data_IF_192398228248
#
_entry.id   IF_192398228248
#
_cell.length_a   1.000
_cell.length_b   1.000
_cell.length_c   1.000
_cell.angle_alpha   90.00
_cell.angle_beta   90.00
_cell.angle_gamma   90.00
#
_symmetry.space_group_name_H-M   'P 1'
#
loop_
_entity.id
_entity.type
_entity.pdbx_description
1 polymer ?
#
# COMPACT_ATOMS: atom_id res chain seq x y z
N UNK A 1 53.18 7.38 -64.02
CA UNK A 1 51.77 7.41 -64.15
C UNK A 1 51.67 7.08 -63.14
N UNK A 2 50.57 7.90 -62.53
CA UNK A 2 50.14 7.91 -60.97
C UNK A 2 48.80 7.64 -60.92
N UNK A 3 48.43 7.22 -60.59
CA UNK A 3 47.10 6.65 -59.88
C UNK A 3 46.73 7.20 -58.56
N UNK A 4 45.79 7.81 -58.89
CA UNK A 4 45.24 8.27 -57.76
C UNK A 4 44.13 8.08 -56.59
N UNK A 5 44.16 7.66 -55.61
CA UNK A 5 43.09 6.90 -55.21
C UNK A 5 42.24 7.75 -54.29
N UNK A 6 41.27 8.23 -54.81
CA UNK A 6 40.05 8.69 -54.03
C UNK A 6 39.23 8.25 -52.68
N UNK A 7 39.63 8.44 -51.86
CA UNK A 7 38.71 8.06 -50.33
C UNK A 7 37.48 8.58 -49.68
N UNK A 8 36.63 7.51 -50.06
CA UNK A 8 35.41 8.08 -49.82
C UNK A 8 34.92 7.99 -48.40
N UNK A 9 35.34 9.62 -48.01
CA UNK A 9 34.56 9.81 -46.41
C UNK A 9 33.06 8.96 -46.13
N UNK A 10 32.82 8.46 -45.51
CA UNK A 10 31.25 8.04 -44.85
C UNK A 10 30.68 8.94 -43.69
N UNK A 11 29.95 9.56 -43.80
CA UNK A 11 29.51 9.91 -42.29
C UNK A 11 28.39 8.89 -41.86
N UNK A 12 29.30 9.45 -40.21
CA UNK A 12 28.62 8.15 -38.96
C UNK A 12 27.65 9.02 -38.59
N UNK A 13 26.08 8.48 -38.94
CA UNK A 13 24.95 9.00 -38.37
C UNK A 13 25.13 8.48 -36.65
N UNK A 14 24.91 9.00 -36.27
CA UNK A 14 24.91 9.07 -34.69
C UNK A 14 23.31 8.89 -34.25
N UNK A 15 22.86 7.55 -33.91
CA UNK A 15 21.55 7.47 -33.50
C UNK A 15 21.55 8.04 -32.35
N UNK A 16 21.04 9.18 -31.48
CA UNK A 16 20.68 9.41 -30.86
C UNK A 16 19.50 8.60 -29.95
N UNK A 17 19.55 7.38 -28.72
CA UNK A 17 18.47 6.54 -28.70
C UNK A 17 17.66 7.54 -27.65
N UNK A 18 16.46 8.11 -27.87
CA UNK A 18 15.84 8.88 -26.90
C UNK A 18 15.28 7.80 -25.96
N UNK A 19 16.06 7.75 -24.49
CA UNK A 19 15.51 6.63 -23.75
C UNK A 19 14.30 7.31 -22.89
N UNK A 20 13.56 6.52 -23.20
CA UNK A 20 11.83 7.13 -22.66
C UNK A 20 11.69 6.68 -21.22
N UNK A 21 12.92 7.12 -20.12
CA UNK A 21 12.30 6.09 -18.93
C UNK A 21 10.94 6.32 -18.41
N UNK A 22 10.48 5.33 -18.52
CA UNK A 22 9.13 5.06 -17.54
C UNK A 22 9.26 5.02 -16.54
N UNK A 23 8.49 6.04 -16.26
CA UNK A 23 8.46 6.65 -14.90
C UNK A 23 7.15 5.76 -14.10
N UNK A 24 7.71 4.84 -13.87
CA UNK A 24 6.79 3.68 -13.18
C UNK A 24 6.26 4.68 -11.65
N UNK A 25 5.10 4.96 -11.50
CA UNK A 25 4.57 5.63 -10.36
C UNK A 25 3.82 4.91 -9.66
N UNK A 26 4.36 4.42 -8.65
CA UNK A 26 3.89 3.53 -7.15
C UNK A 26 3.00 4.59 -6.94
N UNK A 27 1.45 3.07 -6.87
CA UNK A 27 0.61 3.63 -6.19
C UNK A 27 0.50 3.51 -4.67
N UNK A 28 -0.09 4.60 -3.63
CA UNK A 28 0.38 4.31 -2.35
C UNK A 28 -1.23 4.98 -1.92
N UNK A 29 -0.97 4.27 -1.03
CA UNK A 29 -2.53 4.03 0.37
C UNK A 29 -2.29 4.40 1.79
N UNK A 30 -1.92 5.41 2.00
CA UNK A 30 -1.03 6.40 3.12
C UNK A 30 -1.98 7.63 3.20
N UNK A 31 -2.19 8.37 3.78
CA UNK A 31 -2.46 9.53 3.89
C UNK A 31 -1.08 10.58 3.40
N UNK A 32 -1.33 11.90 2.73
CA UNK A 32 0.01 12.37 2.05
C UNK A 32 -0.84 13.68 1.62
N UNK A 33 -0.11 14.96 1.56
CA UNK A 33 -0.43 15.63 1.18
C UNK A 33 -0.43 16.13 -0.51
N UNK A 34 -1.73 16.86 -0.82
CA UNK A 34 -2.09 16.53 -2.28
C UNK A 34 -1.84 18.06 -2.79
N UNK A 35 -1.81 18.36 -4.11
CA UNK A 35 -2.38 19.36 -5.48
C UNK A 35 -2.92 19.23 -6.42
N UNK A 36 -3.60 19.41 -6.73
CA UNK A 36 -4.43 19.23 -8.32
C UNK A 36 -3.28 19.62 -9.56
N UNK A 37 -3.13 19.05 -10.14
CA UNK A 37 -2.67 19.07 -11.43
C UNK A 37 -3.50 19.09 -12.61
N UNK A 38 -3.30 19.33 -13.83
CA UNK A 38 -3.45 19.04 -15.42
C UNK A 38 -3.89 17.40 -15.56
N UNK A 39 -3.18 16.71 -14.38
CA UNK A 39 -2.94 15.27 -14.68
C UNK A 39 -4.01 14.21 -13.33
N UNK A 40 -4.45 15.11 -12.35
CA UNK A 40 -5.12 15.01 -11.61
C UNK A 40 -4.73 15.38 -10.19
N UNK A 41 -4.39 14.26 -8.87
CA UNK A 41 -4.03 14.75 -7.47
C UNK A 41 -2.13 14.06 -8.13
N UNK A 42 -1.53 15.28 -7.15
CA UNK A 42 0.11 14.70 -7.03
C UNK A 42 0.19 14.96 -5.97
N UNK A 43 0.60 13.98 -4.96
CA UNK A 43 0.95 13.80 -3.53
C UNK A 43 2.67 14.97 -3.57
N UNK A 44 2.26 15.00 -2.53
CA UNK A 44 3.35 16.22 -2.19
C UNK A 44 3.75 16.40 -0.46
N UNK A 45 5.11 16.67 -0.45
CA UNK A 45 6.01 16.65 1.12
C UNK A 45 5.56 17.48 1.88
N UNK A 46 5.80 17.44 2.64
CA UNK A 46 5.36 18.66 3.86
C UNK A 46 6.18 18.69 4.88
N UNK A 47 6.78 20.01 5.03
CA UNK A 47 7.86 20.70 5.64
C UNK A 47 7.41 21.34 6.95
N UNK A 48 6.19 20.90 7.25
CA UNK A 48 5.69 21.84 8.61
C UNK A 48 4.93 20.82 9.78
N UNK A 49 4.28 19.54 9.13
CA UNK A 49 3.08 18.49 9.51
C UNK A 49 4.06 17.23 9.98
N UNK A 50 4.13 17.27 11.09
CA UNK A 50 4.70 15.84 11.63
C UNK A 50 3.93 14.54 12.10
N UNK A 51 4.43 13.47 11.32
CA UNK A 51 3.22 11.95 12.08
C UNK A 51 4.07 11.59 13.38
N UNK A 52 2.83 12.15 14.30
CA UNK A 52 3.80 11.52 15.52
C UNK A 52 3.53 10.09 16.42
N UNK A 53 1.80 9.83 15.67
CA UNK A 53 1.75 8.91 15.69
C UNK A 53 0.98 7.84 14.38
N UNK A 54 1.19 6.68 14.88
CA UNK A 54 0.33 5.73 13.27
C UNK A 54 0.13 4.85 14.26
N UNK A 55 -1.06 4.58 14.26
CA UNK A 55 -1.44 3.10 15.04
C UNK A 55 -2.76 2.26 13.60
N UNK A 56 -2.17 0.71 13.33
CA UNK A 56 -2.39 0.34 12.18
C UNK A 56 -2.70 -0.87 12.62
N UNK A 57 -3.92 -0.78 12.50
CA UNK A 57 -4.91 -2.34 12.59
C UNK A 57 -5.17 -2.83 11.39
N UNK A 58 -4.62 -4.31 10.70
CA UNK A 58 -4.90 -5.35 9.77
C UNK A 58 -5.58 -6.51 10.21
N UNK A 59 -6.78 -6.53 9.49
CA UNK A 59 -7.61 -8.06 9.69
C UNK A 59 -8.03 -8.25 8.03
N UNK A 60 -8.76 -9.34 7.85
CA UNK A 60 -9.18 -9.63 6.19
C UNK A 60 -10.25 -9.05 5.93
N UNK A 61 -11.17 -8.57 6.98
CA UNK A 61 -12.30 -7.43 7.08
C UNK A 61 -12.00 -6.34 7.68
N UNK A 62 -11.26 -5.81 8.07
CA UNK A 62 -11.28 -4.82 8.83
C UNK A 62 -9.51 -3.67 8.49
N UNK A 63 -9.62 -2.62 8.01
CA UNK A 63 -8.22 -1.96 8.30
C UNK A 63 -8.78 -0.57 9.09
N UNK A 64 -8.13 -0.58 10.12
CA UNK A 64 -8.03 0.71 10.98
C UNK A 64 -6.95 1.58 11.32
N UNK A 65 -6.91 2.46 10.51
CA UNK A 65 -5.42 3.62 11.12
C UNK A 65 -6.00 4.87 11.80
N UNK A 66 -5.26 4.89 13.17
CA UNK A 66 -5.35 5.99 13.88
C UNK A 66 -4.09 6.93 13.70
N UNK A 67 -4.36 8.40 13.24
CA UNK A 67 -2.57 8.70 12.77
C UNK A 67 -3.28 10.26 14.21
N UNK A 68 -1.60 10.81 14.88
CA UNK A 68 -1.53 12.07 15.07
C UNK A 68 -0.80 12.47 14.08
N UNK A 69 -1.40 13.99 13.75
CA UNK A 69 -0.30 14.87 13.31
C UNK A 69 -0.14 16.34 13.76
N UNK A 70 0.53 16.41 14.05
CA UNK A 70 1.23 17.95 14.87
C UNK A 70 1.67 19.01 13.36
N UNK A 71 1.14 20.12 13.55
CA UNK A 71 1.25 21.08 12.75
C UNK A 71 2.65 21.99 13.66
N UNK A 72 4.13 21.70 13.00
CA UNK A 72 5.21 22.53 13.86
C UNK A 72 5.24 24.16 13.46
N UNK A 73 4.62 24.40 12.66
CA UNK A 73 4.68 26.00 12.62
C UNK A 73 3.71 26.99 13.09
N UNK A 74 3.78 28.06 13.71
CA UNK A 74 2.88 29.13 14.37
C UNK A 74 1.59 29.50 13.67
N UNK A 75 1.64 29.07 12.31
CA UNK A 75 -0.16 29.36 12.08
C UNK A 75 -0.44 28.19 11.53
N UNK A 76 -1.88 28.24 11.27
CA UNK A 76 -2.62 27.02 10.45
C UNK A 76 -2.36 26.56 9.45
N UNK A 77 -2.09 25.41 8.85
CA UNK A 77 -1.83 25.37 7.63
C UNK A 77 -3.13 24.33 6.95
N UNK A 78 -3.51 24.76 5.92
CA UNK A 78 -4.84 24.17 5.29
C UNK A 78 -4.15 23.58 3.77
N UNK A 79 -4.54 22.18 3.77
CA UNK A 79 -3.87 21.33 2.69
C UNK A 79 -4.88 20.31 2.06
N UNK A 80 -4.62 19.99 1.18
CA UNK A 80 -5.75 18.96 0.93
C UNK A 80 -5.02 17.69 1.10
N UNK A 81 -5.46 16.60 1.95
CA UNK A 81 -5.31 15.23 2.20
C UNK A 81 -5.98 14.33 1.58
N UNK A 82 -5.38 13.62 0.59
CA UNK A 82 -5.40 12.78 -0.15
C UNK A 82 -5.34 11.46 0.06
N UNK A 83 -5.90 10.61 0.29
CA UNK A 83 -5.87 8.27 0.42
C UNK A 83 -5.97 7.99 -0.83
N UNK A 84 -5.27 7.35 -1.41
CA UNK A 84 -5.44 6.27 -2.37
C UNK A 84 -6.00 5.06 -2.59
N UNK A 85 -6.44 4.46 -2.82
CA UNK A 85 -6.84 3.09 -2.94
C UNK A 85 -5.92 2.44 -3.60
N UNK A 86 -5.99 0.86 -3.19
CA UNK A 86 -4.86 0.11 -4.36
C UNK A 86 -5.50 0.86 -5.73
N UNK A 87 -5.05 -0.13 -6.63
CA UNK A 87 -5.24 -0.45 -7.82
C UNK A 87 -6.41 -1.77 -8.00
N UNK A 88 -7.66 -0.97 -8.21
CA UNK A 88 -9.03 -2.10 -8.46
C UNK A 88 -8.77 -2.75 -9.63
N UNK A 89 -8.35 -3.58 -9.80
CA UNK A 89 -9.05 -4.35 -11.45
C UNK A 89 -10.29 -5.18 -11.67
N UNK A 90 -11.50 -4.87 -12.64
CA UNK A 90 -12.59 -5.67 -12.83
C UNK A 90 -12.96 -6.99 -12.77
N UNK A 91 -11.24 -7.64 -12.90
CA UNK A 91 -10.86 -9.11 -13.44
C UNK A 91 -9.87 -9.25 -12.64
N UNK A 92 -9.30 -8.93 -11.50
CA UNK A 92 -8.58 -9.08 -10.57
C UNK A 92 -9.13 -10.46 -9.62
N UNK A 93 -8.37 -11.20 -9.54
CA UNK A 93 -8.69 -12.12 -8.32
C UNK A 93 -8.66 -11.99 -6.91
N UNK A 94 -7.41 -10.54 -6.61
CA UNK A 94 -7.29 -10.39 -6.02
C UNK A 94 -7.89 -8.97 -5.10
N UNK A 95 -9.08 -8.43 -6.22
CA UNK A 95 -9.59 -7.75 -5.40
C UNK A 95 -11.66 -8.06 -5.77
N UNK A 96 -11.95 -9.53 -6.18
CA UNK A 96 -12.77 -10.00 -6.12
C UNK A 96 -13.85 -9.82 -5.39
N UNK A 97 -13.92 -8.97 -3.80
CA UNK A 97 -14.97 -8.83 -3.42
C UNK A 97 -15.23 -7.24 -3.37
N UNK A 98 -14.83 -6.60 -4.09
CA UNK A 98 -15.02 -5.02 -4.18
C UNK A 98 -15.31 -4.87 -5.74
N UNK A 99 -16.25 -4.48 -5.66
CA UNK A 99 -17.50 -3.20 -6.71
C UNK A 99 -16.52 -1.95 -7.22
N UNK A 100 -15.22 -2.01 -8.21
CA UNK A 100 -14.54 -0.56 -8.21
C UNK A 100 -15.34 0.36 -9.10
N UNK A 101 -16.63 0.23 -9.52
CA UNK A 101 -17.42 1.26 -9.62
C UNK A 101 -18.48 1.66 -8.77
N UNK A 102 -18.30 1.33 -7.81
CA UNK A 102 -18.86 1.85 -6.41
C UNK A 102 -18.80 2.99 -6.42
N UNK A 103 -19.58 4.02 -5.72
CA UNK A 103 -19.06 5.22 -5.27
C UNK A 103 -17.69 5.53 -4.13
N UNK A 104 -17.83 4.36 -3.26
CA UNK A 104 -16.87 4.25 -2.12
C UNK A 104 -16.92 2.21 -2.03
N UNK A 105 -15.98 2.05 -2.84
CA UNK A 105 -16.05 0.81 -3.10
C UNK A 105 -15.20 0.03 -1.76
N UNK A 106 -14.12 0.30 -0.77
CA UNK A 106 -13.62 0.12 0.37
C UNK A 106 -14.43 0.24 1.37
N UNK A 107 -15.89 1.19 1.52
CA UNK A 107 -16.44 1.56 2.52
C UNK A 107 -15.51 2.65 3.49
N UNK A 108 -14.77 3.26 3.05
CA UNK A 108 -14.10 4.28 3.49
C UNK A 108 -14.37 4.99 4.29
N UNK A 109 -14.22 5.39 5.30
CA UNK A 109 -14.53 6.45 6.07
C UNK A 109 -13.55 7.52 6.82
N UNK A 110 -13.25 8.80 7.37
CA UNK A 110 -12.51 9.47 8.03
C UNK A 110 -12.95 10.39 8.80
N UNK A 111 -12.46 10.26 10.01
CA UNK A 111 -12.79 10.65 11.19
C UNK A 111 -11.62 12.15 11.87
N UNK A 112 -11.93 12.96 11.76
CA UNK A 112 -11.11 14.17 12.41
C UNK A 112 -11.78 14.45 13.41
N UNK A 113 -10.81 14.16 14.72
CA UNK A 113 -11.14 15.08 16.09
C UNK A 113 -12.23 14.43 16.70
N UNK A 114 -13.20 12.91 16.44
CA UNK A 114 -13.58 12.57 16.38
C UNK A 114 -15.36 13.15 15.88
N UNK A 115 -15.10 13.79 14.87
CA UNK A 115 -16.36 13.65 13.57
C UNK A 115 -15.67 13.78 12.36
N UNK A 116 -17.07 12.52 12.00
CA UNK A 116 -17.29 12.11 10.93
C UNK A 116 -16.66 13.61 9.85
N UNK A 117 -16.11 13.23 8.74
CA UNK A 117 -15.52 13.99 7.45
C UNK A 117 -16.22 13.97 6.40
N UNK A 118 -16.75 14.80 5.50
CA UNK A 118 -17.15 13.87 4.11
C UNK A 118 -15.69 14.69 3.34
N UNK A 119 -16.01 13.25 2.20
CA UNK A 119 -14.80 13.87 1.10
C UNK A 119 -14.85 13.44 0.03
N UNK A 120 -14.39 14.39 -0.80
CA UNK A 120 -14.50 13.91 -2.12
C UNK A 120 -13.70 12.73 -2.88
N UNK A 121 -14.23 11.63 -4.10
CA UNK A 121 -13.60 10.84 -4.91
C UNK A 121 -13.46 11.19 -6.41
N UNK A 122 -11.85 11.10 -6.68
CA UNK A 122 -11.22 10.91 -7.67
C UNK A 122 -11.48 9.57 -8.29
N UNK A 123 -11.49 8.96 -9.48
CA UNK A 123 -11.47 8.35 -10.17
C UNK A 123 -11.15 8.20 -11.50
N UNK A 124 -10.22 7.59 -11.92
CA UNK A 124 -9.39 7.35 -13.14
C UNK A 124 -9.64 5.80 -13.64
N UNK A 125 -10.35 5.80 -14.71
CA UNK A 125 -10.23 4.31 -15.81
C UNK A 125 -9.08 4.40 -16.36
N UNK A 126 -8.44 2.89 -15.82
CA UNK A 126 -7.02 2.96 -17.18
C UNK A 126 -7.56 1.56 -17.90
N UNK A 127 -6.59 1.45 -19.46
CA UNK A 127 -6.74 0.23 -19.71
C UNK A 127 -8.31 0.34 -21.03
N UNK A 128 -7.91 -0.92 -21.32
CA UNK A 128 -9.60 -0.85 -21.93
C UNK A 128 -9.75 -2.53 -22.85
N UNK A 129 -11.02 -2.82 -22.97
CA UNK A 129 -11.47 -4.41 -22.86
C UNK A 129 -11.85 -5.12 -21.59
N UNK A 130 -10.81 -6.23 -21.51
CA UNK A 130 -10.88 -6.89 -20.54
C UNK A 130 -9.80 -6.65 -19.07
N UNK A 131 -8.59 -5.59 -19.87
CA UNK A 131 -7.92 -5.12 -18.97
C UNK A 131 -8.07 -3.67 -18.40
N UNK A 132 -9.43 -3.48 -17.73
CA UNK A 132 -9.84 -2.34 -17.12
C UNK A 132 -9.66 -2.32 -15.52
N UNK A 133 -9.05 -1.10 -15.18
CA UNK A 133 -8.76 -0.78 -13.66
C UNK A 133 -9.18 0.09 -13.53
N UNK A 134 -9.23 0.53 -12.19
CA UNK A 134 -9.24 2.29 -11.70
C UNK A 134 -8.44 2.16 -10.54
N UNK A 135 -8.40 3.60 -10.60
CA UNK A 135 -7.10 4.26 -9.60
C UNK A 135 -8.16 5.09 -9.14
N UNK A 136 -8.54 4.87 -7.99
CA UNK A 136 -9.15 5.71 -7.25
C UNK A 136 -8.41 6.45 -5.54
N UNK A 137 -8.78 7.79 -5.53
CA UNK A 137 -8.13 8.30 -4.74
C UNK A 137 -9.54 8.93 -3.67
N UNK A 138 -9.55 9.38 -2.62
CA UNK A 138 -10.28 10.01 -1.58
C UNK A 138 -9.85 10.89 -1.22
N UNK A 139 -10.04 12.62 -1.46
CA UNK A 139 -9.70 13.82 -0.44
C UNK A 139 -10.35 14.35 -0.11
N UNK A 140 -9.72 15.46 0.82
CA UNK A 140 -10.29 16.53 1.74
C UNK A 140 -9.60 17.31 1.52
N UNK A 141 -10.22 18.83 1.98
CA UNK A 141 -9.42 20.01 2.80
C UNK A 141 -9.29 19.74 4.18
N UNK A 142 -8.13 19.53 4.63
CA UNK A 142 -7.81 19.44 5.82
C UNK A 142 -7.08 20.88 6.93
N UNK A 143 -7.07 21.16 7.71
CA UNK A 143 -6.66 22.24 8.50
C UNK A 143 -5.85 21.91 9.64
N UNK A 144 -4.74 22.05 9.87
CA UNK A 144 -3.80 21.42 10.94
C UNK A 144 -3.66 23.25 11.49
N UNK A 145 -4.10 23.04 12.78
CA UNK A 145 -3.70 24.55 13.69
C UNK A 145 -2.20 24.49 14.02
N UNK A 146 -1.91 25.98 14.57
CA UNK A 146 -0.84 26.33 14.68
C UNK A 146 -0.34 25.42 16.05
N UNK A 147 0.58 24.95 16.24
CA UNK A 147 1.57 24.40 17.19
C UNK A 147 0.76 22.75 17.58
N UNK A 148 -0.66 22.65 17.06
CA UNK A 148 -1.59 21.76 17.64
C UNK A 148 -1.40 20.56 16.89
N UNK A 149 -1.90 19.39 17.64
CA UNK A 149 -1.66 17.93 17.38
C UNK A 149 -3.25 17.71 16.93
N UNK A 150 -3.88 16.86 15.68
CA UNK A 150 -4.51 16.71 14.87
C UNK A 150 -4.91 15.49 14.79
N UNK A 151 -5.87 14.33 15.48
CA UNK A 151 -6.37 13.64 15.55
C UNK A 151 -7.44 12.77 14.12
N UNK A 152 -6.93 11.88 13.35
CA UNK A 152 -7.25 11.38 11.83
C UNK A 152 -7.56 9.69 12.35
N UNK A 153 -8.67 9.42 11.80
CA UNK A 153 -9.05 7.92 12.04
C UNK A 153 -9.64 7.80 10.95
N UNK A 154 -8.51 7.07 9.91
CA UNK A 154 -9.55 6.14 8.78
C UNK A 154 -9.81 4.08 8.89
N UNK A 155 -11.32 4.12 8.58
CA UNK A 155 -11.90 2.85 8.07
C UNK A 155 -11.94 2.18 7.47
N UNK A 156 -11.68 0.84 7.03
CA UNK A 156 -11.80 0.53 5.33
C UNK A 156 -12.15 -0.82 5.46
N UNK A 157 -12.21 -1.12 4.64
CA UNK A 157 -12.91 -2.52 4.42
C UNK A 157 -11.70 -3.13 3.60
N UNK A 158 -10.92 -3.72 3.99
CA UNK A 158 -9.38 -3.97 2.17
C UNK A 158 -10.37 -4.92 1.30
N UNK A 159 -9.23 -5.02 0.15
CA UNK A 159 -9.47 -5.56 -0.64
C UNK A 159 -8.74 -7.17 -0.18
N UNK A 160 -9.58 -8.37 -0.81
CA UNK A 160 -8.96 -9.23 -0.25
C UNK A 160 -8.82 -10.10 -1.45
N UNK A 161 -7.20 -10.96 -1.95
CA UNK A 161 -6.74 -11.30 -3.21
C UNK A 161 -6.67 -12.86 -2.49
N UNK A 162 -7.17 -13.69 -2.74
CA UNK A 162 -6.66 -14.90 -2.53
C UNK A 162 -6.91 -15.83 -3.49
N UNK A 163 -6.10 -17.57 -3.60
CA UNK A 163 -5.52 -18.25 -4.54
C UNK A 163 -5.94 -19.31 -3.35
N UNK A 164 -6.25 -20.41 -4.18
CA UNK A 164 -6.05 -22.08 -3.42
C UNK A 164 -4.75 -22.58 -4.48
N UNK A 165 -3.78 -23.42 -3.51
CA UNK A 165 -2.39 -23.52 -3.54
C UNK A 165 -1.57 -22.57 -4.22
N UNK A 166 -1.84 -21.53 -2.95
CA UNK A 166 -1.17 -20.39 -3.57
C UNK A 166 0.99 -21.05 -3.72
N UNK A 167 1.34 -21.71 -4.72
CA UNK A 167 2.68 -22.21 -4.96
C UNK A 167 3.66 -20.92 -4.68
N UNK A 168 4.15 -21.10 -3.59
CA UNK A 168 5.12 -20.68 -2.50
C UNK A 168 6.85 -20.40 -3.23
N UNK A 169 6.72 -20.74 -4.78
CA UNK A 169 7.80 -20.82 -5.56
C UNK A 169 7.66 -19.24 -5.95
N UNK A 170 7.21 -18.19 -6.13
CA UNK A 170 6.57 -16.87 -6.22
C UNK A 170 6.89 -16.12 -5.02
N UNK A 171 7.61 -16.47 -4.13
CA UNK A 171 8.00 -15.87 -2.74
C UNK A 171 9.24 -15.29 -2.95
N UNK A 172 10.01 -15.46 -4.72
CA UNK A 172 11.30 -15.04 -4.59
C UNK A 172 11.68 -13.72 -4.93
N UNK A 173 10.47 -12.81 -4.56
CA UNK A 173 10.45 -11.40 -4.14
C UNK A 173 10.60 -11.12 -2.42
N UNK A 174 10.54 -12.20 -1.93
CA UNK A 174 10.44 -11.70 -0.09
C UNK A 174 9.59 -11.29 0.46
N UNK A 175 8.35 -10.59 -0.60
CA UNK A 175 7.26 -9.76 -0.01
C UNK A 175 6.51 -10.11 1.24
N UNK A 176 6.60 -11.47 1.45
CA UNK A 176 5.96 -11.81 2.71
C UNK A 176 7.02 -12.63 3.67
N UNK A 177 7.99 -12.47 3.48
CA UNK A 177 9.48 -12.85 4.68
C UNK A 177 8.88 -14.04 5.13
N UNK A 178 8.44 -15.23 4.63
CA UNK A 178 8.14 -16.67 5.31
C UNK A 178 9.06 -17.20 5.93
N UNK A 179 9.13 -17.29 6.84
CA UNK A 179 9.46 -18.44 7.77
C UNK A 179 10.21 -19.87 6.79
N UNK A 180 11.31 -20.80 7.49
CA UNK A 180 11.01 -21.57 7.37
C UNK A 180 10.16 -22.83 8.06
N UNK A 181 9.46 -22.31 9.27
CA UNK A 181 8.68 -23.07 9.85
C UNK A 181 7.40 -23.26 9.48
N UNK A 182 7.46 -22.25 8.74
CA UNK A 182 6.05 -21.74 7.89
C UNK A 182 6.32 -22.62 6.77
N UNK A 183 7.07 -22.22 5.81
CA UNK A 183 7.59 -23.17 5.03
C UNK A 183 7.41 -24.63 4.84
N UNK A 184 8.25 -24.90 6.33
CA UNK A 184 7.54 -26.99 6.38
C UNK A 184 6.14 -26.87 6.90
N UNK A 185 5.07 -26.37 7.37
CA UNK A 185 4.39 -26.45 7.93
C UNK A 185 3.52 -26.58 6.53
N UNK A 186 3.40 -26.15 5.06
CA UNK A 186 3.05 -26.13 4.13
C UNK A 186 3.16 -27.22 3.41
N UNK A 187 4.72 -27.54 3.70
CA UNK A 187 4.86 -28.93 2.97
C UNK A 187 4.45 -29.68 3.43
N UNK A 188 4.24 -29.92 5.22
CA UNK A 188 3.73 -31.26 5.83
C UNK A 188 2.50 -31.45 5.84
N UNK A 189 1.44 -30.18 4.90
CA UNK A 189 0.23 -30.31 4.33
C UNK A 189 -0.05 -30.77 3.13
N UNK A 190 0.78 -30.46 2.26
CA UNK A 190 0.77 -30.97 0.97
C UNK A 190 1.06 -32.48 0.69
N UNK A 191 1.73 -32.97 1.73
CA UNK A 191 2.41 -34.69 1.97
C UNK A 191 1.18 -35.23 2.35
N UNK A 192 0.27 -34.61 2.97
CA UNK A 192 -1.08 -35.36 3.55
C UNK A 192 -1.91 -34.95 2.10
N UNK A 193 -1.78 -34.54 1.71
CA UNK A 193 -2.89 -34.47 0.74
C UNK A 193 -3.55 -33.46 0.70
N UNK A 194 -3.63 -32.48 1.69
CA UNK A 194 -4.12 -31.22 1.89
C UNK A 194 -3.94 -30.26 1.30
N UNK A 195 -4.69 -29.12 1.67
CA UNK A 195 -3.94 -28.01 0.63
C UNK A 195 -4.07 -26.63 1.47
N UNK A 196 -3.48 -25.12 0.75
CA UNK A 196 -4.23 -24.09 1.57
C UNK A 196 -4.78 -23.40 0.65
N UNK A 197 -5.51 -22.39 1.70
CA UNK A 197 -6.35 -21.06 0.98
C UNK A 197 -5.67 -19.97 1.35
N UNK A 198 -5.60 -19.01 0.61
CA UNK A 198 -4.63 -18.16 0.73
C UNK A 198 -5.70 -16.84 0.59
N UNK A 199 -5.40 -15.71 1.37
CA UNK A 199 -5.96 -14.09 1.36
C UNK A 199 -4.53 -13.36 1.71
N UNK A 200 -4.50 -12.38 1.05
CA UNK A 200 -3.80 -11.10 0.60
C UNK A 200 -4.50 -10.15 1.14
N UNK A 201 -3.77 -9.17 2.10
CA UNK A 201 -4.07 -7.94 2.72
C UNK A 201 -2.87 -7.23 2.51
N UNK A 202 -3.07 -5.72 1.37
CA UNK A 202 -1.92 -5.13 1.20
C UNK A 202 -2.67 -3.36 1.73
N UNK A 203 -1.43 -3.13 2.43
CA UNK A 203 -1.74 -1.86 2.68
C UNK A 203 0.05 -0.93 2.30
N UNK A 204 -0.31 0.38 1.78
CA UNK A 204 0.85 1.12 1.16
C UNK A 204 1.25 1.70 2.55
N UNK A 205 2.49 1.91 3.02
CA UNK A 205 2.77 2.04 4.42
C UNK A 205 3.81 3.99 3.81
N UNK A 206 4.25 3.44 2.57
CA UNK A 206 5.80 3.96 2.22
C UNK A 206 5.11 5.85 2.00
N UNK A 207 4.14 5.69 1.65
CA UNK A 207 3.17 7.86 1.41
C UNK A 207 3.58 8.15 3.19
N UNK A 208 3.71 7.37 3.83
CA UNK A 208 4.09 8.10 5.50
C UNK A 208 5.29 8.81 5.35
N UNK A 209 6.00 8.53 4.75
CA UNK A 209 7.21 9.55 4.29
C UNK A 209 7.02 10.82 3.90
N UNK A 210 6.19 10.66 3.50
CA UNK A 210 5.51 12.04 3.07
C UNK A 210 4.99 13.49 3.89
N UNK A 211 5.16 12.83 4.95
CA UNK A 211 5.05 13.93 6.62
C UNK A 211 6.59 14.39 6.50
N UNK A 212 7.07 15.36 7.46
CA UNK A 212 8.09 15.80 8.24
C UNK A 212 8.55 14.98 8.77
N UNK A 213 9.56 14.05 8.50
CA UNK A 213 10.49 13.35 9.49
C UNK A 213 10.24 11.99 9.00
N UNK A 214 10.22 11.35 9.78
CA UNK A 214 10.10 9.99 10.06
C UNK A 214 8.90 9.93 11.34
N UNK A 215 8.13 8.81 11.36
CA UNK A 215 6.55 8.11 12.01
C UNK A 215 7.03 8.08 13.49
N UNK A 216 6.75 9.52 14.56
CA UNK A 216 7.51 9.27 15.85
C UNK A 216 7.12 7.83 16.77
N UNK A 217 5.68 7.36 16.46
CA UNK A 217 5.75 6.00 17.01
C UNK A 217 4.60 5.65 16.12
N UNK A 218 5.04 3.99 15.92
CA UNK A 218 4.44 3.12 14.75
C UNK A 218 3.80 2.17 15.37
N UNK A 219 2.46 1.51 15.60
CA UNK A 219 2.05 0.79 16.19
C UNK A 219 1.62 -0.66 15.08
N UNK A 220 1.84 -1.50 14.36
CA UNK A 220 1.41 -2.45 13.58
C UNK A 220 0.74 -3.46 14.41
N UNK A 221 -0.92 -3.27 14.46
CA UNK A 221 -1.67 -4.81 14.84
C UNK A 221 -2.03 -5.99 13.72
N UNK A 222 -1.69 -6.74 13.46
CA UNK A 222 -2.35 -7.83 12.29
C UNK A 222 -2.91 -8.66 13.44
N UNK A 223 -4.16 -9.12 12.73
CA UNK A 223 -5.20 -9.89 13.85
C UNK A 223 -5.89 -11.11 12.46
N UNK A 224 -5.69 -12.14 13.02
CA UNK A 224 -6.38 -13.49 12.38
C UNK A 224 -7.79 -13.83 12.50
N UNK A 225 -8.16 -14.18 11.88
CA UNK A 225 -9.90 -14.35 11.79
C UNK A 225 -10.08 -16.16 12.93
N UNK A 226 -9.06 -16.89 12.75
CA UNK A 226 -9.04 -17.91 13.59
C UNK A 226 -7.86 -18.59 14.17
N UNK A 227 -7.75 -19.39 15.01
CA UNK A 227 -6.75 -20.03 15.70
C UNK A 227 -5.94 -21.09 14.77
N UNK A 228 -6.64 -21.44 13.96
CA UNK A 228 -5.69 -22.29 12.25
C UNK A 228 -5.17 -21.36 11.62
N UNK A 229 -5.50 -20.13 11.58
CA UNK A 229 -4.79 -19.72 10.40
C UNK A 229 -3.63 -19.62 10.95
N UNK A 230 -2.92 -19.64 9.59
CA UNK A 230 -1.35 -18.62 9.64
C UNK A 230 -1.05 -17.92 8.77
N UNK A 231 -0.03 -16.73 9.50
CA UNK A 231 0.21 -15.82 8.52
C UNK A 231 1.81 -15.50 8.52
N UNK A 232 1.67 -14.37 7.43
CA UNK A 232 3.39 -13.70 7.20
C UNK A 232 3.27 -12.88 7.04
N UNK A 233 4.17 -11.98 6.86
CA UNK A 233 4.21 -10.18 6.66
C UNK A 233 5.90 -9.59 7.16
N UNK A 234 6.62 -9.07 6.13
CA UNK A 234 7.87 -8.48 6.51
C UNK A 234 7.70 -7.27 7.55
N UNK A 235 8.63 -7.65 9.03
CA UNK A 235 8.73 -6.67 10.23
C UNK A 235 9.65 -7.36 11.08
N UNK A 236 10.92 -6.53 11.90
CA UNK A 236 11.44 -6.75 12.71
C UNK A 236 10.93 -6.05 13.97
N UNK A 237 11.39 -7.57 15.08
CA UNK A 237 10.61 -7.48 16.24
C UNK A 237 8.67 -7.83 16.52
N UNK A 238 8.68 -8.36 15.53
CA UNK A 238 7.18 -9.01 15.68
C UNK A 238 6.91 -10.04 16.46
N UNK A 239 5.78 -9.53 17.72
CA UNK A 239 5.66 -10.13 18.62
C UNK A 239 4.26 -10.91 18.59
N UNK A 240 3.53 -12.58 18.90
CA UNK A 240 2.38 -12.83 18.94
C UNK A 240 2.25 -12.35 20.85
N UNK A 241 1.19 -12.08 20.67
CA UNK A 241 0.88 -11.45 22.16
C UNK A 241 -0.37 -12.24 22.45
N UNK A 242 -0.83 -12.95 21.42
CA UNK A 242 -2.11 -13.94 21.55
C UNK A 242 -2.13 -14.95 20.24
N UNK A 243 -3.36 -15.86 20.87
CA UNK A 243 -3.38 -17.01 19.08
C UNK A 243 -3.55 -16.36 18.00
N UNK A 244 -4.58 -15.43 18.18
CA UNK A 244 -5.08 -14.34 16.74
C UNK A 244 -4.16 -13.27 16.46
N UNK A 245 -3.20 -12.71 17.03
CA UNK A 245 -2.71 -11.01 17.19
C UNK A 245 -1.42 -11.32 17.49
N UNK A 246 -1.26 -10.03 16.29
CA UNK A 246 -0.05 -10.32 16.12
C UNK A 246 0.84 -8.89 16.22
N UNK A 247 1.73 -8.05 16.83
CA UNK A 247 2.18 -6.60 16.81
C UNK A 247 3.46 -6.33 17.11
N UNK A 248 3.61 -5.23 16.10
CA UNK A 248 5.48 -4.69 15.90
C UNK A 248 4.96 -3.35 16.06
N UNK A 249 6.09 -2.79 16.89
CA UNK A 249 6.28 -1.66 17.32
C UNK A 249 7.99 -0.75 16.92
N UNK A 250 7.74 0.50 16.14
CA UNK A 250 9.23 1.20 15.75
C UNK A 250 8.34 2.57 16.62
N UNK A 251 9.90 2.95 16.70
CA UNK A 251 10.12 4.60 16.92
C UNK A 251 10.83 5.44 15.80
N UNK A 252 10.48 6.52 15.36
CA UNK A 252 11.38 7.19 14.25
C UNK A 252 11.25 6.45 13.55
N UNK A 253 10.14 5.82 12.82
CA UNK A 253 9.67 4.72 11.76
C UNK A 253 9.85 5.57 10.34
N UNK A 254 10.72 5.23 9.17
CA UNK A 254 10.81 5.88 8.08
C UNK A 254 10.33 4.30 7.39
N UNK A 255 8.87 4.44 6.80
CA UNK A 255 8.64 3.07 6.02
C UNK A 255 9.47 3.04 4.81
N UNK A 256 10.01 2.13 4.22
CA UNK A 256 10.91 1.48 2.85
C UNK A 256 10.00 1.05 1.95
N UNK A 257 9.08 0.16 2.60
CA UNK A 257 7.90 -0.86 1.94
C UNK A 257 7.34 -0.83 2.17
N UNK A 258 6.24 -1.19 1.34
CA UNK A 258 4.53 -1.48 2.18
C UNK A 258 4.21 -2.39 2.35
N UNK A 259 3.39 -2.87 3.19
CA UNK A 259 3.24 -4.24 4.03
C UNK A 259 2.22 -4.58 3.02
N UNK A 260 3.02 -6.15 2.93
CA UNK A 260 1.64 -7.28 2.42
C UNK A 260 1.36 -8.63 4.06
N UNK A 261 0.32 -8.53 3.86
CA UNK A 261 -0.24 -10.10 4.83
C UNK A 261 -0.90 -11.08 4.15
N UNK A 262 0.13 -11.98 4.08
CA UNK A 262 0.07 -13.32 3.95
C UNK A 262 -0.81 -13.88 4.69
N UNK A 263 -2.37 -14.70 4.78
CA UNK A 263 -3.04 -15.55 5.48
C UNK A 263 -3.37 -16.81 5.00
N UNK A 264 -2.95 -17.82 5.72
CA UNK A 264 -3.22 -19.51 5.29
C UNK A 264 -4.22 -19.87 6.06
N UNK A 265 -5.38 -20.68 5.11
CA UNK A 265 -5.89 -21.22 5.71
C UNK A 265 -6.05 -22.55 5.24
N UNK A 266 -5.82 -23.55 6.79
CA UNK A 266 -5.90 -24.89 6.10
C UNK A 266 -7.28 -25.64 5.27
N UNK A 267 -7.17 -26.18 4.20
CA UNK A 267 -8.25 -26.75 3.34
C UNK A 267 -7.80 -28.53 2.70
N UNK A 268 -9.62 -28.92 3.08
CA UNK A 268 -9.40 -30.44 2.75
C UNK A 268 -9.42 -30.55 4.75
N UNK A 269 -9.67 -30.29 5.06
CA UNK A 269 -9.66 -31.05 6.89
C UNK A 269 -11.25 -30.77 7.02
N UNK A 270 -11.67 -31.89 6.39
CA UNK A 270 -12.67 -32.96 7.17
C UNK A 270 -12.06 -33.83 7.55
#
# INVERSE_FOLDING_TARGET
MFSITTNKIRPLIGAIGLGLALLTSSVHANDSTAVMAAGGLVFTKSDSIIMEEEDLFISQDKIRVAYRFRNTSNKPITTRVAFPLPELSANDEFTGNIDPTSKNPMNFSVTVDGKKLQFDTERKKLGSGEDISYKITHHWMQTFPANKTLSVIHTYRPGTGGAVDFEMHDERDGRFCIEPSLQKWIDDLYKKGQHTSTSIVQYILTTGANWKGPIGKFRLTVKKADAKEKLSFCGTGIKKVDDLTFVMEKTNFTPEHDLNVLYLHPYGLD
#
